data_IF_257411393155
#
_entry.id   IF_257411393155
#
_cell.length_a   1.000
_cell.length_b   1.000
_cell.length_c   1.000
_cell.angle_alpha   90.00
_cell.angle_beta   90.00
_cell.angle_gamma   90.00
#
_symmetry.space_group_name_H-M   'P 1'
#
loop_
_entity.id
_entity.type
_entity.pdbx_description
1 polymer ?
#
# COMPACT_ATOMS: atom_id res chain seq x y z
N UNK A 1 40.41 -84.52 -3.61
CA UNK A 1 40.09 -84.18 -4.89
C UNK A 1 40.12 -82.60 -5.42
N UNK A 2 40.56 -82.27 -6.60
CA UNK A 2 40.90 -81.03 -6.80
C UNK A 2 40.22 -80.54 -8.34
N UNK A 3 39.68 -78.79 -7.53
CA UNK A 3 38.85 -78.15 -8.39
C UNK A 3 39.87 -77.44 -8.90
N UNK A 4 40.12 -77.43 -9.96
CA UNK A 4 41.17 -75.59 -10.89
C UNK A 4 40.37 -74.86 -10.87
N UNK A 5 40.96 -73.59 -10.96
CA UNK A 5 41.25 -72.24 -11.39
C UNK A 5 40.26 -72.04 -12.93
N UNK A 6 39.87 -71.26 -13.57
CA UNK A 6 39.70 -70.64 -15.04
C UNK A 6 40.08 -69.23 -14.97
N UNK A 7 40.96 -68.41 -15.35
CA UNK A 7 41.05 -66.98 -15.30
C UNK A 7 39.46 -66.17 -16.46
N UNK A 8 39.07 -65.17 -15.64
CA UNK A 8 38.18 -64.80 -16.40
C UNK A 8 38.67 -63.69 -16.93
N UNK A 9 39.01 -63.77 -18.64
CA UNK A 9 39.40 -62.33 -18.72
C UNK A 9 38.25 -61.39 -18.99
N UNK A 10 38.94 -60.11 -18.66
CA UNK A 10 38.34 -59.02 -18.70
C UNK A 10 37.89 -58.04 -19.72
N UNK A 11 36.34 -58.14 -20.64
CA UNK A 11 35.76 -57.05 -21.58
C UNK A 11 35.86 -55.88 -21.12
N UNK A 12 36.87 -54.93 -21.27
CA UNK A 12 36.96 -53.52 -21.05
C UNK A 12 35.72 -53.28 -21.91
N UNK A 13 34.45 -52.85 -21.16
CA UNK A 13 33.49 -52.21 -22.19
C UNK A 13 33.44 -50.89 -22.51
N UNK A 14 33.68 -50.07 -23.31
CA UNK A 14 33.47 -48.42 -23.77
C UNK A 14 31.66 -48.13 -22.61
N UNK A 15 31.98 -47.24 -21.86
CA UNK A 15 31.01 -46.80 -21.48
C UNK A 15 30.58 -45.38 -22.66
N UNK A 16 29.81 -45.58 -23.42
CA UNK A 16 28.96 -44.31 -23.78
C UNK A 16 28.97 -42.90 -22.97
N UNK A 17 29.74 -41.78 -22.86
CA UNK A 17 29.72 -40.52 -22.36
C UNK A 17 28.09 -39.74 -22.57
N UNK A 18 26.90 -40.18 -22.23
CA UNK A 18 25.92 -39.93 -22.44
C UNK A 18 26.38 -38.11 -21.77
N UNK A 19 26.62 -37.13 -23.25
CA UNK A 19 26.25 -35.86 -22.55
C UNK A 19 24.60 -35.44 -21.81
N UNK A 20 25.22 -34.79 -20.86
CA UNK A 20 24.23 -34.42 -19.74
C UNK A 20 23.82 -32.97 -21.28
N UNK A 21 22.78 -33.25 -21.78
CA UNK A 21 21.86 -32.39 -22.02
C UNK A 21 21.83 -31.62 -21.66
N UNK A 22 22.20 -30.76 -20.84
CA UNK A 22 21.57 -29.21 -20.03
C UNK A 22 19.94 -29.56 -20.70
N UNK A 23 19.22 -29.99 -19.63
CA UNK A 23 17.60 -29.70 -19.64
C UNK A 23 17.43 -28.44 -19.73
N UNK A 24 16.95 -27.80 -20.05
CA UNK A 24 16.71 -26.06 -20.13
C UNK A 24 15.54 -26.02 -19.42
N UNK A 25 15.93 -25.21 -18.36
CA UNK A 25 15.64 -24.45 -17.38
C UNK A 25 13.63 -24.63 -17.87
N UNK A 26 12.91 -25.21 -17.34
CA UNK A 26 11.68 -24.97 -18.03
C UNK A 26 10.95 -23.23 -18.39
N UNK A 27 10.10 -23.04 -19.15
CA UNK A 27 10.33 -21.45 -19.38
C UNK A 27 9.29 -21.13 -18.82
N UNK A 28 9.17 -20.33 -17.85
CA UNK A 28 8.74 -19.70 -16.68
C UNK A 28 7.26 -19.16 -17.52
N UNK A 29 6.46 -19.63 -16.93
CA UNK A 29 4.41 -19.45 -17.94
C UNK A 29 4.45 -18.04 -17.35
N UNK A 30 3.88 -17.08 -18.31
CA UNK A 30 4.03 -15.46 -18.50
C UNK A 30 2.20 -15.71 -18.49
N UNK A 31 1.56 -15.87 -17.30
CA UNK A 31 -0.40 -15.97 -17.35
C UNK A 31 -0.68 -15.49 -17.70
N UNK A 32 -0.15 -13.48 -17.18
CA UNK A 32 -0.50 -12.44 -17.66
C UNK A 32 -0.83 -12.29 -19.49
N UNK A 33 0.17 -12.77 -19.96
CA UNK A 33 0.72 -12.65 -21.23
C UNK A 33 -0.37 -13.46 -21.74
N UNK A 34 -0.69 -14.75 -21.63
CA UNK A 34 -1.42 -15.55 -22.02
C UNK A 34 -3.17 -15.55 -21.72
N UNK A 35 -3.64 -14.31 -20.72
CA UNK A 35 -4.46 -13.77 -20.77
C UNK A 35 -4.83 -13.01 -21.73
N UNK A 36 -3.99 -12.28 -22.37
CA UNK A 36 -4.42 -11.14 -23.17
C UNK A 36 -3.84 -9.79 -22.27
N UNK A 37 -3.76 -10.08 -21.07
CA UNK A 37 -3.98 -8.67 -20.37
C UNK A 37 -2.57 -7.64 -20.64
N UNK A 38 -2.53 -6.74 -20.87
CA UNK A 38 -1.31 -5.22 -21.23
C UNK A 38 -0.61 -5.06 -20.18
N UNK A 39 0.38 -5.26 -20.36
CA UNK A 39 1.33 -4.78 -18.61
C UNK A 39 1.50 -3.23 -19.08
N UNK A 40 2.10 -2.09 -17.76
CA UNK A 40 2.46 -1.09 -18.28
C UNK A 40 3.44 -0.79 -17.68
N UNK A 41 4.52 0.80 -17.87
CA UNK A 41 5.26 1.13 -16.89
C UNK A 41 4.32 1.98 -16.40
N UNK A 42 4.18 2.20 -14.71
CA UNK A 42 3.53 2.87 -13.85
C UNK A 42 4.44 4.17 -13.29
N UNK A 43 3.87 5.08 -14.36
CA UNK A 43 4.10 6.75 -14.26
C UNK A 43 3.21 7.34 -13.12
N UNK A 44 2.24 6.77 -12.67
CA UNK A 44 0.91 7.09 -11.85
C UNK A 44 1.30 6.91 -10.76
N UNK A 45 1.77 6.53 -9.85
CA UNK A 45 2.17 5.79 -8.66
C UNK A 45 0.94 4.46 -8.13
N UNK A 46 1.14 4.46 -6.77
CA UNK A 46 -0.19 3.17 -6.12
C UNK A 46 -1.63 3.33 -6.19
N UNK A 47 -2.00 3.53 -7.17
CA UNK A 47 -3.25 3.46 -7.14
C UNK A 47 -3.70 1.80 -7.48
N UNK A 48 -4.67 1.31 -6.72
CA UNK A 48 -4.92 0.51 -6.41
C UNK A 48 -5.67 -0.50 -7.71
N UNK A 49 -6.11 -0.13 -8.87
CA UNK A 49 -6.29 -0.36 -9.66
C UNK A 49 -5.44 -0.60 -10.70
N UNK A 50 -4.25 0.27 -10.89
CA UNK A 50 -3.11 -0.31 -11.07
C UNK A 50 -2.61 -1.23 -10.96
N UNK A 51 -2.86 -2.17 -9.83
CA UNK A 51 -1.93 -2.83 -9.37
C UNK A 51 -0.91 -2.35 -7.56
N UNK A 52 -1.11 -0.73 -7.40
CA UNK A 52 -0.33 -0.12 -6.76
C UNK A 52 1.12 -0.07 -7.11
N UNK A 53 1.92 -1.22 -6.47
CA UNK A 53 3.64 -1.42 -6.32
C UNK A 53 3.69 -2.81 -6.86
N UNK A 54 5.16 -2.85 -7.07
CA UNK A 54 5.46 -4.37 -7.32
C UNK A 54 6.23 -4.98 -5.91
N UNK A 55 6.51 -6.14 -5.66
CA UNK A 55 6.80 -6.54 -4.17
C UNK A 55 8.21 -7.08 -5.05
N UNK A 56 8.97 -6.63 -3.99
CA UNK A 56 10.61 -7.37 -4.20
C UNK A 56 10.65 -8.21 -3.86
N UNK A 57 11.66 -9.27 -4.85
CA UNK A 57 11.70 -10.61 -4.72
C UNK A 57 11.89 -11.79 -3.56
N UNK A 58 12.74 -10.56 -2.47
CA UNK A 58 12.77 -11.34 -1.17
C UNK A 58 11.09 -11.72 -0.51
N UNK A 59 10.23 -10.50 -1.03
CA UNK A 59 9.04 -10.94 -0.20
C UNK A 59 8.17 -11.77 -0.77
N UNK A 60 8.01 -11.69 -2.30
CA UNK A 60 7.55 -12.89 -3.16
C UNK A 60 8.59 -14.45 -2.64
N UNK A 61 9.60 -14.09 -2.53
CA UNK A 61 10.31 -15.87 -1.87
C UNK A 61 9.73 -16.43 -0.28
N UNK A 62 9.95 -14.98 0.40
CA UNK A 62 8.99 -15.17 2.12
C UNK A 62 7.89 -15.99 1.75
N UNK A 63 6.75 -15.57 0.96
CA UNK A 63 5.32 -16.11 0.45
C UNK A 63 5.28 -17.27 0.25
N UNK A 64 6.32 -17.31 -0.81
CA UNK A 64 7.06 -19.29 -1.64
C UNK A 64 7.07 -20.11 -0.57
N UNK A 65 7.73 -19.84 0.54
CA UNK A 65 8.33 -20.34 1.72
C UNK A 65 7.02 -20.63 2.50
N UNK A 66 6.45 -19.08 2.88
CA UNK A 66 5.39 -19.47 3.68
C UNK A 66 4.31 -20.43 2.98
N UNK A 67 4.23 -20.51 1.94
CA UNK A 67 2.71 -21.56 1.46
C UNK A 67 3.21 -23.38 1.63
N UNK A 68 4.33 -23.29 2.19
CA UNK A 68 5.03 -24.77 1.65
C UNK A 68 4.28 -25.42 3.16
N UNK A 69 3.74 -24.56 4.35
CA UNK A 69 3.88 -24.79 5.55
C UNK A 69 2.45 -24.42 6.35
N UNK A 70 2.08 -25.44 7.11
CA UNK A 70 0.70 -25.22 8.16
C UNK A 70 1.35 -24.33 9.15
N UNK A 71 0.61 -24.14 9.96
CA UNK A 71 0.62 -23.05 11.50
C UNK A 71 -0.80 -22.72 11.49
N UNK A 72 -1.08 -22.44 13.01
CA UNK A 72 -2.19 -21.63 13.50
C UNK A 72 -2.46 -20.01 13.07
N UNK A 73 -2.88 -19.94 12.42
CA UNK A 73 -3.37 -18.51 12.10
C UNK A 73 -2.96 -17.42 13.37
N UNK A 74 -3.51 -17.75 14.64
CA UNK A 74 -3.67 -16.77 15.71
C UNK A 74 -2.47 -17.03 15.90
N UNK A 75 -1.63 -18.26 16.34
CA UNK A 75 0.16 -17.80 16.78
C UNK A 75 0.99 -16.71 15.32
N UNK A 76 0.66 -17.39 14.22
CA UNK A 76 1.43 -16.39 13.27
C UNK A 76 1.17 -15.16 13.51
N UNK A 77 -0.13 -14.79 13.79
CA UNK A 77 -0.46 -12.92 13.59
C UNK A 77 0.20 -12.38 14.84
N UNK A 78 0.12 -13.10 15.94
CA UNK A 78 0.52 -12.90 17.22
C UNK A 78 2.30 -12.42 16.88
N UNK A 79 3.05 -13.74 16.63
CA UNK A 79 4.27 -13.52 16.16
C UNK A 79 4.17 -12.54 15.50
N UNK A 80 4.05 -12.08 14.10
CA UNK A 80 4.06 -10.97 13.49
C UNK A 80 4.10 -9.67 14.13
N UNK A 81 2.49 -10.02 14.51
CA UNK A 81 2.25 -8.43 15.32
C UNK A 81 3.12 -8.26 16.50
N UNK A 82 4.03 -8.97 16.72
CA UNK A 82 4.84 -8.40 18.47
C UNK A 82 6.07 -8.10 17.47
N UNK A 83 6.76 -8.81 16.49
CA UNK A 83 7.74 -8.34 15.20
C UNK A 83 7.56 -6.90 14.86
N UNK A 84 6.11 -6.55 14.68
CA UNK A 84 5.87 -5.41 13.62
C UNK A 84 5.80 -4.15 15.11
N UNK A 85 5.64 -4.76 15.78
CA UNK A 85 5.39 -3.55 17.31
C UNK A 85 6.82 -3.34 17.90
N UNK A 86 7.74 -4.26 17.86
CA UNK A 86 9.15 -3.97 18.20
C UNK A 86 9.79 -3.19 17.26
N UNK A 87 9.54 -3.54 15.96
CA UNK A 87 10.37 -2.73 14.54
C UNK A 87 9.91 -1.22 15.02
N UNK A 88 8.55 -0.99 15.15
CA UNK A 88 7.69 0.16 14.74
C UNK A 88 7.75 1.18 16.13
N UNK A 89 7.73 0.54 17.34
CA UNK A 89 8.62 1.58 19.04
C UNK A 89 6.61 0.92 19.13
N UNK A 90 5.71 1.15 19.10
CA UNK A 90 4.41 0.57 19.31
C UNK A 90 4.52 -0.82 20.50
N UNK A 91 2.58 -0.73 21.16
CA UNK A 91 2.46 -1.39 22.09
C UNK A 91 1.79 -3.11 21.39
N UNK A 92 1.24 -2.88 20.10
CA UNK A 92 1.07 -3.88 19.33
C UNK A 92 0.29 -3.54 18.26
N UNK A 93 0.80 -4.68 17.00
CA UNK A 93 0.44 -4.43 15.73
C UNK A 93 -0.18 -5.57 14.85
N UNK A 94 -0.79 -5.37 14.32
CA UNK A 94 -1.77 -6.58 13.80
C UNK A 94 -1.50 -6.52 11.97
N UNK A 95 -1.46 -7.64 11.02
CA UNK A 95 -1.70 -7.40 9.62
C UNK A 95 -3.32 -7.45 9.12
N UNK A 96 -3.75 -6.67 8.53
CA UNK A 96 -4.95 -6.36 8.06
C UNK A 96 -5.36 -6.60 6.72
N UNK A 97 -6.50 -6.82 6.00
CA UNK A 97 -6.67 -7.07 4.64
C UNK A 97 -6.82 -5.56 4.30
N UNK A 98 -6.06 -4.52 3.60
CA UNK A 98 -5.13 -3.43 3.44
C UNK A 98 -5.86 -2.57 4.79
N UNK A 99 -5.46 -0.83 4.35
CA UNK A 99 -5.66 -0.20 5.32
C UNK A 99 -7.27 0.49 5.36
N UNK A 100 -7.92 -0.48 4.28
CA UNK A 100 -9.52 -0.50 4.24
C UNK A 100 -10.27 -1.53 5.86
N UNK A 101 -9.77 -2.44 5.37
CA UNK A 101 -9.81 -3.90 6.35
C UNK A 101 -9.07 -3.48 8.11
N UNK A 102 -8.17 -2.70 7.77
CA UNK A 102 -8.00 -1.82 9.31
C UNK A 102 -9.31 -1.28 9.77
N UNK A 103 -9.40 -0.23 9.23
CA UNK A 103 -10.49 1.05 9.25
C UNK A 103 -11.64 0.18 9.96
N UNK A 104 -12.37 -0.56 9.52
CA UNK A 104 -13.36 -1.71 9.85
C UNK A 104 -13.05 -2.21 11.43
N UNK A 105 -12.29 -3.05 11.63
CA UNK A 105 -11.80 -4.02 12.22
C UNK A 105 -11.61 -2.90 13.36
N UNK A 106 -11.21 -1.52 13.52
CA UNK A 106 -10.48 -0.82 14.40
C UNK A 106 -11.68 0.28 15.00
N UNK A 107 -12.16 0.46 13.98
CA UNK A 107 -13.77 0.88 14.16
C UNK A 107 -14.85 -0.24 15.16
N UNK A 108 -14.81 -0.91 14.88
CA UNK A 108 -15.61 -2.60 15.37
C UNK A 108 -14.62 -2.76 17.13
N UNK A 109 -13.12 -2.65 17.08
CA UNK A 109 -12.54 -2.56 17.98
C UNK A 109 -13.00 -1.38 19.02
N UNK A 110 -13.74 -0.44 18.99
CA UNK A 110 -13.94 0.73 19.43
C UNK A 110 -15.06 0.56 20.27
N UNK A 111 -15.98 -0.30 19.13
CA UNK A 111 -17.37 -0.35 19.97
C UNK A 111 -17.75 -1.87 20.97
N UNK A 112 -16.72 -2.71 20.43
CA UNK A 112 -16.97 -3.95 20.81
C UNK A 112 -16.27 -4.56 22.24
N UNK A 113 -15.10 -4.02 22.16
CA UNK A 113 -14.00 -4.41 23.01
C UNK A 113 -14.20 -5.70 22.86
N UNK A 114 -13.87 -6.48 23.61
CA UNK A 114 -13.05 -8.56 23.24
C UNK A 114 -14.93 -8.90 23.92
N UNK A 115 -16.21 -8.16 23.79
CA UNK A 115 -17.37 -9.05 24.60
C UNK A 115 -17.57 -9.48 23.17
N UNK A 116 -18.06 -11.20 22.91
CA UNK A 116 -18.40 -11.81 22.43
C UNK A 116 -19.90 -11.87 21.76
N UNK A 117 -20.51 -11.18 22.59
CA UNK A 117 -21.68 -10.96 22.26
C UNK A 117 -22.45 -9.20 21.31
N UNK A 118 -21.55 -8.60 21.51
CA UNK A 118 -21.25 -7.19 20.97
C UNK A 118 -20.56 -7.51 19.87
N UNK A 119 -19.80 -8.26 19.43
CA UNK A 119 -18.58 -8.58 17.97
C UNK A 119 -19.89 -9.09 17.23
N UNK A 120 -20.74 -10.52 17.61
CA UNK A 120 -21.50 -11.24 16.83
C UNK A 120 -22.88 -10.12 16.05
N UNK A 121 -22.97 -9.33 17.37
CA UNK A 121 -24.55 -8.40 16.85
C UNK A 121 -24.25 -7.49 15.69
N UNK A 122 -22.71 -6.77 15.50
CA UNK A 122 -22.44 -5.79 14.54
C UNK A 122 -22.99 -6.45 12.85
N UNK A 123 -23.40 -5.29 12.29
CA UNK A 123 -23.56 -4.09 12.32
C UNK A 123 -24.51 -3.24 13.22
N UNK A 124 -25.75 -4.30 13.76
CA UNK A 124 -26.69 -3.95 14.93
C UNK A 124 -25.90 -3.22 15.52
N UNK A 125 -25.94 -2.01 15.69
CA UNK A 125 -25.30 -1.25 17.36
C UNK A 125 -26.37 -0.44 18.13
N UNK A 126 -27.55 -1.34 18.36
CA UNK A 126 -29.13 -0.95 19.69
C UNK A 126 -27.91 -0.94 20.48
N UNK A 127 -28.05 -0.05 21.61
CA UNK A 127 -27.53 -0.46 22.68
C UNK A 127 -26.09 -0.53 22.98
N UNK A 128 -25.58 0.14 21.96
CA UNK A 128 -23.58 -0.10 21.55
C UNK A 128 -23.45 1.84 21.01
N UNK A 129 -22.10 1.79 21.50
CA UNK A 129 -21.68 3.23 21.06
C UNK A 129 -22.03 3.17 19.35
N UNK A 130 -22.34 3.93 19.06
CA UNK A 130 -22.62 4.18 17.27
C UNK A 130 -22.36 5.55 16.73
N UNK A 131 -21.54 6.12 17.01
CA UNK A 131 -21.04 7.58 16.10
C UNK A 131 -19.63 7.49 16.73
N UNK A 132 -19.28 8.00 15.24
CA UNK A 132 -17.83 8.20 14.77
C UNK A 132 -17.33 10.00 14.79
N UNK A 133 -17.07 10.75 15.50
CA UNK A 133 -16.75 12.05 15.22
C UNK A 133 -15.34 11.86 14.09
N UNK A 134 -15.85 12.94 13.29
CA UNK A 134 -14.73 13.20 11.88
C UNK A 134 -15.22 14.76 11.98
N UNK A 135 -14.07 15.39 11.18
CA UNK A 135 -13.78 16.96 10.37
C UNK A 135 -14.43 16.80 9.18
N UNK A 136 -15.49 17.72 8.98
CA UNK A 136 -16.36 17.71 7.79
C UNK A 136 -15.41 17.69 6.72
N UNK A 137 -13.76 18.43 6.76
CA UNK A 137 -12.97 18.50 5.11
C UNK A 137 -12.43 17.07 5.72
N UNK A 138 -12.40 16.22 6.36
CA UNK A 138 -11.72 14.78 6.72
C UNK A 138 -12.62 14.11 6.04
N UNK A 139 -13.89 14.05 5.28
CA UNK A 139 -14.66 12.73 4.53
C UNK A 139 -14.19 12.68 3.23
N UNK A 140 -14.28 11.75 3.12
CA UNK A 140 -13.63 10.94 2.15
C UNK A 140 -14.30 8.91 1.73
N UNK A 141 -13.62 9.09 0.41
CA UNK A 141 -14.65 7.92 -0.01
C UNK A 141 -14.03 6.61 1.01
N UNK A 142 -12.91 6.62 1.58
CA UNK A 142 -12.94 5.14 2.63
C UNK A 142 -13.15 5.33 3.75
N UNK A 143 -13.62 6.19 4.04
CA UNK A 143 -14.86 6.82 4.78
C UNK A 143 -16.22 5.46 5.51
N UNK A 144 -16.38 5.01 4.36
CA UNK A 144 -17.25 3.69 3.68
C UNK A 144 -16.80 2.37 4.36
N UNK A 145 -15.16 2.24 4.84
CA UNK A 145 -14.71 1.17 5.69
C UNK A 145 -15.47 1.33 7.57
N UNK A 146 -15.09 2.43 7.64
CA UNK A 146 -16.08 2.85 8.99
C UNK A 146 -17.43 2.54 9.13
N UNK A 147 -18.17 3.37 8.19
CA UNK A 147 -19.66 3.19 8.11
C UNK A 147 -20.28 1.86 8.02
N UNK A 148 -19.01 1.22 7.24
CA UNK A 148 -19.94 -0.51 6.90
C UNK A 148 -19.94 -1.21 8.52
N UNK A 149 -19.67 -0.81 10.14
CA UNK A 149 -19.38 -1.00 11.27
C UNK A 149 -21.16 -0.71 11.48
N UNK A 150 -22.03 0.15 10.96
CA UNK A 150 -22.97 0.62 11.37
C UNK A 150 -23.28 1.60 12.02
N UNK A 151 -21.95 2.42 12.25
CA UNK A 151 -21.82 4.00 12.80
C UNK A 151 -22.38 4.76 11.91
N UNK A 152 -22.91 6.00 12.72
CA UNK A 152 -23.04 7.54 12.34
C UNK A 152 -21.82 7.84 12.18
N UNK A 153 -21.70 8.52 11.21
CA UNK A 153 -20.35 10.25 11.24
C UNK A 153 -21.02 10.79 12.08
N UNK A 154 -20.60 11.95 12.76
CA UNK A 154 -20.52 13.29 13.06
C UNK A 154 -19.91 14.16 13.12
N UNK A 155 -20.25 14.66 11.91
CA UNK A 155 -19.18 15.97 11.09
C UNK A 155 -19.05 17.08 12.25
N UNK A 156 -17.86 17.34 12.41
CA UNK A 156 -17.42 18.64 12.81
C UNK A 156 -16.49 19.36 12.25
N UNK A 157 -16.41 21.32 12.51
CA UNK A 157 -15.76 21.70 11.76
C UNK A 157 -14.42 22.61 12.75
N UNK A 158 -14.90 22.75 14.06
CA UNK A 158 -14.38 23.50 15.34
C UNK A 158 -13.93 22.84 16.54
N UNK A 159 -12.54 22.68 16.96
CA UNK A 159 -12.55 22.07 18.50
C UNK A 159 -13.63 22.37 19.36
N UNK A 160 -14.72 23.09 19.17
CA UNK A 160 -15.67 23.32 19.99
C UNK A 160 -16.62 22.44 19.61
N UNK A 161 -17.20 22.32 18.03
CA UNK A 161 -18.36 21.58 17.95
C UNK A 161 -17.60 19.82 17.97
N UNK A 162 -16.18 19.98 17.96
CA UNK A 162 -15.71 18.16 18.89
C UNK A 162 -16.20 17.72 20.22
N UNK A 163 -16.25 19.29 21.02
CA UNK A 163 -16.35 19.13 22.50
C UNK A 163 -18.06 18.71 22.83
N UNK A 164 -18.89 19.42 21.66
CA UNK A 164 -20.30 19.57 21.69
C UNK A 164 -20.75 17.52 21.01
N UNK A 165 -19.92 17.46 20.14
CA UNK A 165 -19.98 16.67 19.60
C UNK A 165 -19.90 14.87 20.34
N UNK A 166 -19.56 15.10 21.49
CA UNK A 166 -18.80 14.14 22.31
C UNK A 166 -20.04 13.74 23.39
N UNK A 167 -20.61 12.31 23.12
CA UNK A 167 -21.43 11.54 24.26
C UNK A 167 -20.93 10.42 24.45
N UNK A 168 -21.82 9.94 25.49
CA UNK A 168 -22.13 8.65 25.59
C UNK A 168 -22.03 7.45 24.99
N UNK A 169 -22.91 7.90 23.30
CA UNK A 169 -22.59 7.06 22.03
C UNK A 169 -21.42 7.45 20.99
N UNK A 170 -20.40 8.00 21.73
CA UNK A 170 -19.30 8.52 20.80
C UNK A 170 -17.73 7.16 21.17
N UNK A 171 -17.57 6.37 19.97
CA UNK A 171 -17.44 5.02 19.75
C UNK A 171 -15.66 5.38 19.62
N UNK A 172 -15.56 6.91 18.89
CA UNK A 172 -13.90 6.88 18.51
C UNK A 172 -13.87 8.13 17.49
N UNK A 173 -12.83 9.02 17.52
CA UNK A 173 -13.04 9.88 16.56
C UNK A 173 -11.84 9.44 15.11
N UNK A 174 -11.76 9.68 14.20
CA UNK A 174 -11.48 9.53 13.00
C UNK A 174 -10.67 10.66 12.26
N UNK A 175 -9.42 10.70 12.26
CA UNK A 175 -8.72 11.67 11.37
C UNK A 175 -7.82 10.73 9.95
N UNK A 176 -8.24 11.56 8.82
CA UNK A 176 -7.70 11.05 8.05
C UNK A 176 -6.54 12.40 7.38
N UNK A 177 -5.40 11.75 7.87
CA UNK A 177 -4.24 12.34 7.26
C UNK A 177 -4.26 13.05 6.49
N UNK A 178 -4.31 12.89 5.17
CA UNK A 178 -4.15 13.44 3.93
C UNK A 178 -5.27 14.86 4.10
N UNK A 179 -6.17 14.89 4.59
CA UNK A 179 -6.93 16.23 5.04
C UNK A 179 -6.65 17.10 5.89
N UNK A 180 -5.27 17.15 6.89
CA UNK A 180 -4.89 17.72 7.55
C UNK A 180 -4.50 19.15 6.87
N UNK A 181 -4.09 19.33 5.73
CA UNK A 181 -4.08 20.57 5.60
C UNK A 181 -5.51 21.73 5.55
N UNK A 182 -6.54 20.73 5.05
CA UNK A 182 -7.71 21.33 4.85
C UNK A 182 -8.65 21.68 5.85
N UNK A 183 -8.32 20.83 7.41
CA UNK A 183 -9.08 20.84 8.36
C UNK A 183 -8.58 21.89 9.50
N UNK A 184 -9.59 22.27 9.89
CA UNK A 184 -9.31 23.42 10.94
C UNK A 184 -8.89 22.62 12.43
N UNK A 185 -8.90 22.15 13.22
CA UNK A 185 -8.73 20.77 13.92
C UNK A 185 -7.25 20.39 13.40
N UNK A 186 -6.08 20.75 14.02
CA UNK A 186 -4.65 20.16 13.52
C UNK A 186 -4.52 18.72 14.18
N UNK A 187 -3.37 18.28 13.47
CA UNK A 187 -3.26 16.96 14.23
C UNK A 187 -2.90 16.46 15.61
N UNK A 188 -2.37 17.33 16.26
CA UNK A 188 -2.14 17.90 17.60
C UNK A 188 -3.03 18.00 18.57
N UNK A 189 -4.05 18.86 18.04
CA UNK A 189 -5.35 19.43 18.77
C UNK A 189 -6.27 18.16 18.57
N UNK A 190 -6.18 17.54 17.47
CA UNK A 190 -7.15 16.42 17.63
C UNK A 190 -6.83 15.64 18.85
N UNK A 191 -5.35 15.15 18.86
CA UNK A 191 -5.37 14.00 19.55
C UNK A 191 -5.47 14.57 20.52
N UNK A 192 -5.42 15.78 21.50
CA UNK A 192 -5.12 16.22 22.70
C UNK A 192 -6.71 16.13 23.29
N UNK A 193 -7.42 16.72 22.02
CA UNK A 193 -9.03 16.49 22.50
C UNK A 193 -9.45 15.23 22.04
N UNK A 194 -9.35 14.62 21.72
CA UNK A 194 -9.40 12.74 21.65
C UNK A 194 -8.88 12.58 23.51
N UNK A 195 -7.88 12.80 23.73
CA UNK A 195 -6.93 12.42 25.41
C UNK A 195 -7.78 13.16 26.05
N UNK A 196 -8.26 14.84 25.93
CA UNK A 196 -9.50 15.27 27.35
C UNK A 196 -10.53 13.93 27.50
N UNK A 197 -11.08 14.16 26.03
CA UNK A 197 -12.65 13.26 26.79
C UNK A 197 -12.31 11.47 26.38
N UNK A 198 -11.32 11.10 27.14
CA UNK A 198 -11.07 9.68 27.09
C UNK A 198 -11.69 8.73 25.96
N UNK A 199 -11.78 9.42 24.77
CA UNK A 199 -12.28 8.47 23.61
C UNK A 199 -11.16 7.92 22.18
N UNK A 200 -11.33 7.17 22.35
CA UNK A 200 -10.03 6.54 20.74
C UNK A 200 -9.55 7.65 19.67
N UNK A 201 -8.69 7.76 19.53
CA UNK A 201 -8.30 8.44 18.30
C UNK A 201 -7.72 7.66 17.25
N UNK A 202 -8.29 7.75 16.20
CA UNK A 202 -7.77 6.41 14.81
C UNK A 202 -7.40 7.34 13.86
N UNK A 203 -5.74 7.17 13.44
CA UNK A 203 -5.81 7.87 12.01
C UNK A 203 -5.32 6.80 10.91
N UNK A 204 -6.28 7.59 9.74
CA UNK A 204 -5.65 6.53 8.50
C UNK A 204 -4.73 7.38 7.54
N UNK A 205 -3.27 6.37 7.71
CA UNK A 205 -2.11 7.00 7.12
C UNK A 205 -1.85 6.51 6.15
N UNK A 206 -3.05 5.89 5.53
CA UNK A 206 -2.89 4.77 4.38
C UNK A 206 -1.96 5.04 3.24
N UNK A 207 -1.27 6.51 2.86
CA UNK A 207 -0.98 6.60 1.96
C UNK A 207 0.72 7.16 2.26
N UNK A 208 1.01 7.48 3.97
CA UNK A 208 1.67 8.52 4.44
C UNK A 208 3.46 8.18 4.61
N UNK A 209 3.69 7.18 3.92
CA UNK A 209 4.55 6.37 3.48
C UNK A 209 5.05 6.25 2.08
N UNK A 210 6.06 7.10 1.83
CA UNK A 210 7.26 7.82 2.14
C UNK A 210 6.58 8.84 3.13
N UNK A 211 7.29 9.87 4.12
CA UNK A 211 8.85 9.23 4.45
C UNK A 211 8.74 8.23 5.70
N UNK A 212 9.84 7.80 5.93
CA UNK A 212 10.01 6.24 6.52
C UNK A 212 9.21 6.42 8.07
N UNK A 213 9.82 8.17 8.96
CA UNK A 213 9.96 8.21 10.23
C UNK A 213 8.14 8.37 10.24
N UNK A 214 7.12 8.41 9.24
CA UNK A 214 5.84 8.13 9.83
C UNK A 214 5.38 7.29 10.24
N UNK A 215 5.63 5.62 9.82
CA UNK A 215 5.51 4.30 10.06
C UNK A 215 5.27 4.56 11.70
N UNK A 216 6.39 5.32 12.56
CA UNK A 216 6.33 5.16 14.39
C UNK A 216 5.85 6.77 14.68
N UNK A 217 5.79 7.65 13.89
CA UNK A 217 5.41 8.78 14.22
C UNK A 217 4.22 9.21 15.10
N UNK A 218 3.18 9.09 14.09
CA UNK A 218 1.80 8.58 14.67
C UNK A 218 1.14 8.01 16.03
N UNK A 219 1.51 6.90 16.29
CA UNK A 219 1.91 6.03 17.61
C UNK A 219 2.49 6.64 18.34
N UNK A 220 3.58 7.74 18.20
CA UNK A 220 4.53 7.96 19.06
C UNK A 220 3.76 9.76 19.18
N UNK A 221 3.15 10.25 18.56
CA UNK A 221 2.37 11.61 18.75
C UNK A 221 0.85 11.39 20.08
N UNK A 222 0.37 9.86 19.80
CA UNK A 222 -0.88 9.51 20.82
C UNK A 222 -1.53 9.08 20.82
N UNK A 223 -1.80 8.84 19.10
CA UNK A 223 -3.03 8.21 18.19
C UNK A 223 -3.30 6.55 18.98
N UNK A 224 -4.48 6.51 19.04
CA UNK A 224 -4.86 5.38 19.79
C UNK A 224 -4.43 4.11 19.04
N UNK A 225 -4.81 4.42 17.80
CA UNK A 225 -5.04 3.33 16.21
C UNK A 225 -4.16 4.08 15.16
N UNK A 226 -3.51 3.29 14.08
CA UNK A 226 -2.90 4.07 12.97
C UNK A 226 -2.85 3.02 11.75
N UNK A 227 -3.12 3.15 10.80
CA UNK A 227 -3.86 2.66 9.59
C UNK A 227 -2.28 2.81 8.41
N UNK A 228 -1.34 1.95 7.91
CA UNK A 228 -0.68 1.97 6.62
C UNK A 228 -1.57 0.76 5.33
N UNK A 229 -1.16 1.34 4.12
CA UNK A 229 -1.39 0.31 3.45
C UNK A 229 -0.11 -0.20 2.90
N UNK A 230 -0.16 -1.54 2.98
CA UNK A 230 0.79 -2.19 2.89
C UNK A 230 1.54 -2.87 1.67
N UNK A 231 0.49 -2.29 0.61
CA UNK A 231 1.19 -2.46 -0.85
C UNK A 231 1.15 -0.89 -1.57
N UNK A 232 1.08 -0.01 -0.82
CA UNK A 232 1.72 1.29 -1.29
C UNK A 232 3.51 1.39 -1.50
N UNK A 233 4.03 2.23 -0.88
CA UNK A 233 5.62 2.71 -0.39
C UNK A 233 6.41 1.50 0.34
N UNK A 234 5.50 1.18 0.95
CA UNK A 234 6.11 -0.61 1.74
C UNK A 234 6.56 -1.64 1.03
N UNK A 235 5.79 -1.51 -0.21
CA UNK A 235 5.73 -2.31 -0.99
C UNK A 235 5.16 -3.97 -0.92
N UNK A 236 4.94 -4.10 0.15
CA UNK A 236 4.02 -5.71 0.75
C UNK A 236 2.99 -5.84 0.09
N UNK A 237 2.16 -7.07 -0.11
CA UNK A 237 0.99 -7.85 -0.31
C UNK A 237 0.21 -6.41 -0.64
N UNK A 238 -0.21 -6.20 -2.25
CA UNK A 238 -1.59 -5.08 -1.97
C UNK A 238 -3.11 -5.31 -1.12
N UNK A 239 -3.23 -6.53 -0.98
CA UNK A 239 -4.19 -6.33 0.00
C UNK A 239 -3.77 -6.75 1.42
N UNK A 240 -2.96 -6.37 1.79
CA UNK A 240 -2.31 -6.49 3.07
C UNK A 240 -2.23 -4.97 3.39
N UNK A 241 -2.26 -5.00 4.79
CA UNK A 241 -2.19 -3.49 5.43
C UNK A 241 -1.61 -3.82 6.87
N UNK A 242 -1.21 -2.41 7.61
CA UNK A 242 -0.81 -2.84 9.12
C UNK A 242 -1.87 -1.58 9.90
N UNK A 243 -2.70 -2.38 11.02
CA UNK A 243 -2.90 -1.59 11.93
C UNK A 243 -2.39 -1.65 13.61
N UNK A 244 -1.90 -0.15 13.88
CA UNK A 244 -0.95 -0.04 14.63
C UNK A 244 -1.42 0.34 16.16
N UNK A 245 -0.82 0.35 17.23
CA UNK A 245 -1.92 1.11 18.51
C UNK A 245 -2.09 0.48 19.42
N UNK A 246 -2.89 1.21 20.69
CA UNK A 246 -3.16 0.26 21.62
C UNK A 246 -3.38 -1.07 21.87
N UNK A 247 -2.65 -1.57 22.38
CA UNK A 247 -2.80 -3.58 22.61
C UNK A 247 -4.29 -3.69 23.05
N UNK A 248 -5.38 -2.97 23.98
CA UNK A 248 -6.78 -3.44 24.36
C UNK A 248 -7.20 -3.22 22.57
N UNK A 249 -7.04 -2.53 22.03
CA UNK A 249 -7.53 -2.04 20.94
C UNK A 249 -7.73 -3.29 19.63
N UNK A 250 -5.93 -3.29 19.60
CA UNK A 250 -5.24 -4.18 18.56
C UNK A 250 -6.24 -6.17 18.76
N UNK A 251 -5.72 -6.54 20.06
CA UNK A 251 -6.48 -7.50 20.72
C UNK A 251 -8.17 -7.50 20.00
N UNK A 252 -8.74 -6.83 20.58
CA UNK A 252 -10.43 -6.26 19.94
C UNK A 252 -10.52 -6.21 18.63
N UNK A 253 -9.09 -6.00 17.91
CA UNK A 253 -9.92 -6.02 16.47
C UNK A 253 -9.46 -7.18 15.90
N UNK A 254 -8.48 -7.99 16.58
CA UNK A 254 -8.28 -9.11 16.07
C UNK A 254 -9.54 -10.37 16.03
N UNK A 255 -10.68 -9.74 17.45
CA UNK A 255 -11.61 -10.62 17.13
C UNK A 255 -12.84 -10.37 16.14
N UNK A 256 -12.68 -9.39 16.04
CA UNK A 256 -13.64 -8.42 14.93
C UNK A 256 -13.24 -9.17 13.28
N UNK A 257 -12.34 -10.13 12.81
CA UNK A 257 -11.97 -10.69 11.97
C UNK A 257 -11.54 -12.25 12.30
N UNK A 258 -11.56 -13.04 10.85
CA UNK A 258 -10.75 -14.12 10.57
C UNK A 258 -9.51 -14.18 11.69
N UNK A 259 -9.41 -16.05 12.09
CA UNK A 259 -10.22 -16.75 11.61
C UNK A 259 -11.60 -16.91 12.23
N UNK A 260 -12.36 -16.15 13.45
CA UNK A 260 -13.33 -16.44 13.59
C UNK A 260 -14.83 -15.74 13.18
N UNK A 261 -15.50 -16.68 12.88
CA UNK A 261 -16.75 -17.23 11.75
C UNK A 261 -17.59 -15.68 11.86
N UNK A 262 -18.08 -15.82 13.28
CA UNK A 262 -19.53 -14.88 13.46
C UNK A 262 -18.89 -13.54 13.56
N UNK A 263 -17.96 -12.79 12.64
CA UNK A 263 -17.76 -11.70 13.28
C UNK A 263 -17.51 -10.40 11.83
N UNK A 264 -17.78 -8.92 12.20
CA UNK A 264 -17.65 -8.44 11.11
C UNK A 264 -16.83 -8.78 9.57
N UNK A 265 -15.68 -8.30 9.86
CA UNK A 265 -14.72 -8.75 8.92
C UNK A 265 -14.09 -9.90 8.54
N UNK A 266 -14.68 -11.21 9.21
CA UNK A 266 -14.62 -12.59 8.63
C UNK A 266 -14.30 -12.59 7.19
N UNK A 267 -14.79 -12.14 6.29
CA UNK A 267 -14.79 -12.21 5.05
C UNK A 267 -13.61 -11.49 4.68
N UNK A 268 -12.84 -10.72 5.14
CA UNK A 268 -11.44 -9.42 4.95
C UNK A 268 -10.29 -10.58 5.59
N UNK A 269 -10.51 -11.62 5.08
CA UNK A 269 -8.90 -12.33 5.27
C UNK A 269 -7.91 -12.31 4.94
N UNK A 270 -7.07 -12.24 6.20
CA UNK A 270 -5.33 -12.32 5.34
C UNK A 270 -5.11 -13.91 6.02
N UNK A 271 -4.31 -13.98 4.70
CA UNK A 271 -3.70 -15.46 4.71
C UNK A 271 -2.58 -15.46 5.12
N UNK A 272 -1.65 -16.70 5.30
CA UNK A 272 -0.40 -16.98 6.31
C UNK A 272 0.68 -15.97 5.56
N UNK A 273 0.66 -16.54 3.79
CA UNK A 273 1.61 -15.98 2.95
C UNK A 273 1.91 -14.14 2.92
N UNK A 274 0.61 -13.33 2.64
CA UNK A 274 0.12 -12.00 3.43
C UNK A 274 0.81 -11.59 4.34
N UNK A 275 0.58 -12.34 5.66
CA UNK A 275 1.56 -11.96 6.96
C UNK A 275 2.81 -12.01 6.67
N UNK A 276 3.40 -12.97 6.33
CA UNK A 276 5.07 -13.27 5.70
C UNK A 276 5.54 -12.13 5.14
N UNK A 277 4.69 -11.89 3.82
CA UNK A 277 5.18 -11.05 3.28
C UNK A 277 5.06 -9.51 3.71
N UNK A 278 4.05 -8.77 4.45
CA UNK A 278 4.23 -8.14 5.11
C UNK A 278 5.45 -7.48 6.15
N UNK A 279 5.62 -8.54 7.01
CA UNK A 279 6.50 -8.01 7.60
C UNK A 279 7.96 -8.48 7.13
N UNK A 280 8.23 -8.91 6.04
CA UNK A 280 9.42 -8.98 5.59
C UNK A 280 9.55 -8.04 4.21
N UNK A 281 8.51 -7.05 3.91
CA UNK A 281 8.07 -5.67 3.31
C UNK A 281 8.83 -4.93 4.21
N UNK A 282 8.09 -4.79 5.43
CA UNK A 282 8.45 -3.60 6.07
C UNK A 282 9.94 -3.74 6.56
N UNK A 283 10.30 -4.76 7.02
CA UNK A 283 12.46 -5.24 7.45
C UNK A 283 12.94 -4.62 6.14
N UNK A 284 12.24 -5.02 4.79
CA UNK A 284 13.22 -4.71 4.15
C UNK A 284 12.84 -2.95 3.48
N UNK A 285 11.84 -2.32 3.82
CA UNK A 285 11.47 -0.79 3.79
C UNK A 285 12.08 -0.22 5.13
N UNK A 286 12.23 -0.50 6.29
CA UNK A 286 13.21 0.19 7.58
C UNK A 286 14.70 0.02 7.67
N UNK A 287 15.13 -0.71 6.08
CA UNK A 287 16.38 -1.15 6.27
C UNK A 287 17.01 -0.20 4.66
N UNK A 288 16.29 -0.17 3.98
CA UNK A 288 16.35 0.51 2.76
C UNK A 288 17.22 1.71 3.00
N UNK A 289 17.75 2.23 1.82
CA UNK A 289 18.54 3.56 1.35
C UNK A 289 17.79 4.62 1.42
N UNK A 290 16.81 5.37 1.77
CA UNK A 290 15.73 6.76 1.75
C UNK A 290 16.45 7.39 0.70
N UNK A 291 17.51 7.64 0.96
CA UNK A 291 18.04 9.00 0.61
C UNK A 291 18.42 8.80 -0.75
N UNK A 292 19.57 7.47 -1.28
CA UNK A 292 19.43 7.11 -2.16
C UNK A 292 18.28 6.79 -3.60
N UNK A 293 17.20 6.44 -3.21
CA UNK A 293 15.75 6.50 -3.65
C UNK A 293 15.40 7.61 -4.04
N UNK A 294 15.84 8.79 -3.17
CA UNK A 294 14.92 9.74 -3.52
C UNK A 294 15.82 10.49 -4.40
N UNK A 295 17.32 10.54 -4.48
CA UNK A 295 18.18 10.97 -5.59
C UNK A 295 18.10 10.55 -7.01
N UNK A 296 17.50 8.86 -6.69
CA UNK A 296 16.99 8.39 -7.73
C UNK A 296 15.67 8.68 -8.61
N UNK A 297 14.50 8.98 -7.76
CA UNK A 297 13.39 9.82 -8.32
C UNK A 297 13.53 11.54 -8.98
N UNK A 298 14.61 11.70 -8.55
CA UNK A 298 15.21 12.98 -8.72
C UNK A 298 15.78 12.87 -10.45
N UNK A 299 16.76 11.99 -10.54
CA UNK A 299 17.30 11.53 -11.83
C UNK A 299 16.34 11.36 -12.63
N UNK A 300 15.33 10.28 -12.24
CA UNK A 300 14.03 9.89 -13.22
C UNK A 300 12.90 11.10 -13.57
N UNK A 301 12.93 12.20 -12.59
CA UNK A 301 12.00 13.41 -12.99
C UNK A 301 12.98 14.14 -14.43
N UNK A 302 14.21 14.59 -13.67
CA UNK A 302 15.00 15.68 -14.93
C UNK A 302 15.09 15.01 -15.91
N UNK A 303 15.34 13.53 -15.94
CA UNK A 303 15.17 12.76 -17.62
C UNK A 303 14.37 13.02 -18.58
N UNK A 304 12.94 12.97 -17.72
CA UNK A 304 11.76 13.16 -18.71
C UNK A 304 11.43 14.78 -18.37
N UNK A 305 11.25 15.29 -17.73
CA UNK A 305 11.57 16.82 -17.78
C UNK A 305 12.58 17.40 -18.91
N UNK A 306 13.90 17.01 -19.11
CA UNK A 306 15.01 17.43 -19.98
C UNK A 306 14.59 17.21 -21.73
N UNK A 307 13.83 15.95 -21.84
CA UNK A 307 13.17 15.30 -22.76
C UNK A 307 12.11 16.00 -23.05
N UNK A 308 10.99 16.52 -22.19
CA UNK A 308 10.00 17.32 -22.54
C UNK A 308 10.39 18.37 -23.32
N UNK A 309 11.05 19.37 -22.46
CA UNK A 309 11.77 20.57 -22.85
C UNK A 309 12.15 20.85 -23.90
N UNK A 310 12.68 19.89 -25.02
CA UNK A 310 13.08 20.04 -26.19
C UNK A 310 12.09 20.40 -27.09
N UNK A 311 10.28 20.35 -26.89
CA UNK A 311 9.86 20.48 -27.51
C UNK A 311 9.30 22.10 -27.37
N UNK A 312 9.33 23.03 -28.00
CA UNK A 312 8.55 24.45 -28.32
C UNK A 312 7.39 24.64 -27.25
N UNK A 313 7.57 25.77 -26.10
CA UNK A 313 6.61 25.94 -25.17
C UNK A 313 6.21 25.22 -24.45
N UNK A 314 6.98 24.17 -24.31
CA UNK A 314 7.07 23.30 -22.66
C UNK A 314 7.77 23.51 -22.12
N UNK A 315 6.82 23.75 -20.90
CA UNK A 315 7.89 24.25 -19.23
C UNK A 315 7.09 22.80 -18.45
N UNK A 316 7.77 22.49 -17.33
CA UNK A 316 8.09 21.44 -16.72
C UNK A 316 8.19 22.24 -15.02
N UNK A 317 7.81 21.93 -14.23
CA UNK A 317 7.64 21.96 -12.50
C UNK A 317 7.76 20.79 -11.90
N UNK A 318 8.33 20.76 -10.27
CA UNK A 318 7.69 19.50 -9.30
C UNK A 318 7.28 19.78 -8.03
N UNK A 319 6.39 19.43 -7.92
CA UNK A 319 5.44 19.85 -6.73
C UNK A 319 5.32 18.09 -5.74
N UNK A 320 5.87 17.97 -4.64
CA UNK A 320 5.89 17.34 -3.86
C UNK A 320 4.99 17.68 -2.69
N UNK A 321 3.80 16.96 -2.55
CA UNK A 321 2.38 16.43 -1.26
C UNK A 321 3.25 16.75 0.19
N UNK A 322 2.59 17.79 0.92
CA UNK A 322 3.66 17.61 1.99
C UNK A 322 2.78 16.53 2.90
N UNK A 323 1.69 15.75 2.72
CA UNK A 323 1.11 14.84 2.95
C UNK A 323 0.76 13.81 1.88
N UNK A 324 0.76 12.52 2.26
CA UNK A 324 0.52 11.23 1.52
C UNK A 324 1.23 11.58 0.20
N UNK A 325 1.32 10.14 -0.37
CA UNK A 325 2.31 10.03 -1.31
C UNK A 325 3.30 11.36 -1.30
N UNK A 326 4.11 11.34 -0.71
CA UNK A 326 4.95 12.39 -0.29
C UNK A 326 6.00 12.30 -1.33
N UNK A 327 6.00 12.34 -2.77
CA UNK A 327 7.04 12.05 -3.62
C UNK A 327 7.12 13.03 -4.77
N UNK A 328 8.49 12.93 -5.34
CA UNK A 328 8.17 14.31 -6.45
C UNK A 328 7.51 13.78 -7.50
N UNK A 329 6.13 14.76 -8.06
CA UNK A 329 5.14 14.76 -9.07
C UNK A 329 5.55 15.72 -10.13
N UNK A 330 6.03 15.12 -11.34
CA UNK A 330 6.63 16.32 -12.36
C UNK A 330 5.18 16.44 -13.40
N UNK A 331 4.86 18.01 -13.38
CA UNK A 331 3.90 18.45 -14.02
C UNK A 331 4.28 19.05 -15.41
N UNK A 332 4.35 18.92 -16.94
CA UNK A 332 4.64 19.19 -17.80
C UNK A 332 3.60 19.90 -18.39
N UNK A 333 3.49 21.24 -18.99
CA UNK A 333 2.93 22.27 -19.38
C UNK A 333 3.39 22.75 -20.41
N UNK A 334 2.05 22.94 -21.61
CA UNK A 334 2.57 23.41 -23.20
C UNK A 334 1.23 24.26 -23.27
N UNK A 335 1.95 25.49 -24.18
CA UNK A 335 0.66 26.21 -25.07
C UNK A 335 0.22 25.22 -25.79
N UNK A 336 -1.25 24.99 -26.09
CA UNK A 336 -1.94 24.37 -26.76
C UNK A 336 -2.40 25.03 -28.38
N UNK A 337 -1.73 26.43 -28.04
CA UNK A 337 -2.16 26.58 -29.35
C UNK A 337 -0.83 26.27 -30.42
N UNK A 338 0.57 26.14 -29.34
CA UNK A 338 1.78 25.32 -30.27
C UNK A 338 1.60 24.04 -30.27
N UNK A 339 1.38 23.00 -29.42
CA UNK A 339 1.42 22.23 -29.12
C UNK A 339 -0.01 21.55 -29.40
N UNK A 340 -0.49 21.17 -30.69
CA UNK A 340 -1.90 21.31 -30.67
C UNK A 340 -2.65 19.85 -29.97
N UNK A 341 -2.57 19.43 -29.30
CA UNK A 341 -2.83 18.34 -28.31
C UNK A 341 -3.25 18.39 -26.92
N UNK A 342 -4.22 17.84 -25.73
CA UNK A 342 -4.40 18.36 -24.54
C UNK A 342 -3.76 17.74 -23.45
N UNK A 343 -3.50 17.79 -22.32
CA UNK A 343 -2.57 16.32 -21.45
C UNK A 343 -3.34 15.03 -21.16
N UNK A 344 -4.57 15.20 -21.41
CA UNK A 344 -5.78 13.93 -21.15
C UNK A 344 -5.12 13.01 -22.57
N UNK A 345 -5.33 13.97 -23.20
CA UNK A 345 -5.21 13.11 -25.16
C UNK A 345 -3.83 12.95 -25.47
N UNK A 346 -2.73 13.45 -24.62
CA UNK A 346 -1.51 12.55 -24.16
C UNK A 346 -1.32 11.80 -23.47
N UNK A 347 -2.21 11.82 -22.24
CA UNK A 347 -1.80 10.59 -21.16
C UNK A 347 -2.75 9.42 -21.82
N UNK A 348 -3.95 9.71 -22.92
CA UNK A 348 -4.77 8.65 -23.72
C UNK A 348 -3.40 7.49 -24.73
N UNK A 349 -2.91 8.65 -25.39
CA UNK A 349 -1.78 8.23 -26.54
C UNK A 349 -1.14 7.42 -25.77
N UNK A 350 -0.37 7.81 -24.74
CA UNK A 350 1.10 6.89 -23.54
C UNK A 350 -0.01 5.59 -23.44
N UNK A 351 -0.94 5.51 -22.42
CA UNK A 351 -1.95 4.63 -22.36
C UNK A 351 -1.74 3.31 -23.64
N UNK A 352 -2.42 4.02 -24.75
CA UNK A 352 -2.58 3.27 -25.58
C UNK A 352 -1.18 2.63 -26.78
N UNK A 353 -0.08 3.17 -26.22
CA UNK A 353 1.08 3.59 -27.27
C UNK A 353 1.61 1.78 -26.75
N UNK A 354 3.17 1.57 -27.52
CA UNK A 354 3.82 0.39 -26.76
C UNK A 354 5.03 1.00 -26.87
N UNK A 355 5.82 0.42 -25.25
CA UNK A 355 4.84 0.12 -24.25
C UNK A 355 3.96 0.79 -23.85
N UNK A 356 2.98 0.50 -23.26
CA UNK A 356 1.85 1.41 -22.80
C UNK A 356 2.74 2.01 -21.09
N UNK A 357 2.16 3.07 -20.94
CA UNK A 357 2.32 4.14 -20.31
C UNK A 357 1.21 4.51 -19.34
N UNK A 358 0.99 4.36 -18.06
CA UNK A 358 0.17 5.16 -17.40
C UNK A 358 0.40 6.55 -16.42
N UNK A 359 -0.03 7.42 -16.62
CA UNK A 359 0.48 8.69 -16.04
C UNK A 359 -0.62 8.98 -14.56
N UNK A 360 -0.22 9.66 -13.79
CA UNK A 360 -1.29 9.81 -12.60
C UNK A 360 -2.17 10.74 -12.89
N UNK A 361 -3.56 10.21 -12.48
CA UNK A 361 -4.54 10.33 -12.61
C UNK A 361 -5.03 11.75 -11.72
N UNK A 362 -3.79 12.46 -11.10
CA UNK A 362 -4.09 14.36 -10.97
C UNK A 362 -3.92 15.00 -12.75
N UNK A 363 -3.58 13.94 -13.50
CA UNK A 363 -3.30 14.91 -14.96
C UNK A 363 -4.99 15.33 -15.44
N UNK A 364 -5.08 16.78 -16.24
CA UNK A 364 -5.77 17.64 -16.07
C UNK A 364 -5.59 18.40 -17.23
N UNK A 365 -6.73 19.28 -17.67
CA UNK A 365 -6.24 20.10 -18.77
C UNK A 365 -5.37 21.26 -19.05
N UNK A 366 -4.75 21.14 -17.36
CA UNK A 366 -3.49 22.29 -17.94
C UNK A 366 -2.26 21.70 -17.71
N UNK A 367 -2.27 20.38 -16.90
CA UNK A 367 -0.82 19.91 -16.92
C UNK A 367 -1.12 17.61 -17.02
N UNK A 368 0.12 17.67 -18.01
CA UNK A 368 0.24 16.17 -17.76
C UNK A 368 1.12 15.72 -16.82
N UNK A 369 0.81 14.79 -15.63
CA UNK A 369 1.30 14.66 -14.65
C UNK A 369 1.74 13.21 -14.34
N UNK A 370 3.51 12.88 -13.93
CA UNK A 370 4.00 11.74 -13.67
C UNK A 370 4.07 11.86 -12.34
N UNK A 371 4.51 10.28 -11.67
CA UNK A 371 5.08 10.36 -10.43
C UNK A 371 5.89 9.16 -10.94
N UNK A 372 7.33 9.06 -10.52
CA UNK A 372 8.27 8.11 -10.99
C UNK A 372 8.99 7.39 -9.82
N UNK A 373 8.27 6.83 -8.59
CA UNK A 373 8.54 6.48 -7.69
C UNK A 373 8.47 4.79 -7.65
N UNK A 374 7.86 4.39 -8.58
CA UNK A 374 7.53 3.10 -9.06
C UNK A 374 7.80 2.36 -10.33
N UNK A 375 8.55 2.89 -11.18
CA UNK A 375 9.16 2.94 -11.93
C UNK A 375 10.17 1.98 -12.10
N UNK A 376 10.34 0.79 -12.99
CA UNK A 376 11.53 -0.15 -12.99
C UNK A 376 12.68 1.13 -13.58
N UNK A 377 13.91 0.04 -13.43
CA UNK A 377 15.36 0.68 -14.19
C UNK A 377 15.11 0.85 -15.57
N UNK A 378 15.29 1.78 -16.17
CA UNK A 378 14.92 2.03 -17.66
C UNK A 378 14.02 2.72 -18.37
N UNK A 379 12.37 3.03 -16.94
CA UNK A 379 11.62 3.12 -17.56
C UNK A 379 11.37 4.53 -17.58
N UNK A 380 12.26 5.41 -17.04
CA UNK A 380 12.04 6.92 -17.23
C UNK A 380 12.64 7.39 -18.47
N UNK A 381 13.77 6.72 -19.24
CA UNK A 381 14.22 6.67 -20.72
C UNK A 381 13.24 6.68 -21.31
N UNK A 382 12.61 5.44 -21.48
CA UNK A 382 11.51 5.50 -22.43
C UNK A 382 10.08 6.42 -22.21
N UNK A 383 10.09 6.54 -20.95
CA UNK A 383 8.76 7.49 -21.12
C UNK A 383 9.04 9.01 -21.62
N UNK A 384 10.10 9.44 -20.96
CA UNK A 384 11.04 10.84 -21.70
C UNK A 384 10.73 10.28 -23.50
N UNK A 385 10.95 9.85 -24.25
CA UNK A 385 11.03 9.42 -25.18
C UNK A 385 9.77 9.33 -25.68
N UNK A 386 8.73 8.47 -25.09
CA UNK A 386 7.57 8.74 -25.73
C UNK A 386 6.93 10.10 -25.42
N UNK A 387 6.94 10.36 -24.33
CA UNK A 387 6.36 12.06 -23.80
C UNK A 387 6.71 13.17 -25.31
N UNK A 388 8.33 13.13 -25.27
CA UNK A 388 9.02 13.88 -26.20
C UNK A 388 8.52 13.58 -28.10
N UNK A 389 8.29 12.54 -28.02
CA UNK A 389 7.33 11.89 -29.14
C UNK A 389 6.08 12.42 -29.88
N UNK A 390 5.14 12.23 -28.63
CA UNK A 390 3.95 12.93 -28.87
C UNK A 390 3.83 13.74 -28.99
N UNK A 391 4.29 15.11 -28.21
CA UNK A 391 4.23 16.48 -27.58
C UNK A 391 4.82 16.95 -29.22
N UNK A 392 6.63 16.48 -30.05
CA UNK A 392 7.16 16.68 -31.16
C UNK A 392 5.72 16.51 -32.35
N UNK A 393 5.12 15.76 -32.16
CA UNK A 393 4.06 15.31 -33.39
C UNK A 393 3.08 16.32 -33.29
N UNK A 394 2.43 16.72 -32.05
CA UNK A 394 1.88 17.55 -31.79
C UNK A 394 1.63 18.88 -32.36
N UNK A 395 3.10 19.39 -32.34
CA UNK A 395 3.66 20.79 -32.53
C UNK A 395 3.83 21.04 -33.85
N UNK A 396 3.85 20.00 -34.67
CA UNK A 396 4.17 19.97 -36.17
C UNK A 396 2.93 20.09 -36.87
#
# INVERSE_FOLDING_TARGET
>A
MIFGRRPFLGAVGSLPLFSRAGLAAPRRRDVISELGVRTFINAAGTYTMLTASLMPDEVMEAMREASKHYVNLNELQDAVGRRIAELLGCEAAMVTSGAAGALTVGTAACITGKDPDKIRRIPDLTGMKSEVIIQKSHRYGYDHAVRAVGIRMVEVETAADFERAVNERTAMALFFNDADPRGQIKIEEFVALCRKHGIPSFNDAAADVPPVENLSKYTRMGFDLVTFSGGKGIRGPQSAGLLLGRKDLIEAARLNTSPYSDSIARGMKVNKEEMVGMLVALELYLKKDHAAEAREWDRRVDVIAREAKKVKSVTTDVVVPPIANHTPHLRIRWDQNVVKITPPEAMKQLREGRPSIEACPMTNKEALVFTVWMMQKGDAEIVARRVREILARAAA
#
